data_IF_580376740196
#
_entry.id   IF_580376740196
#
_cell.length_a   1.000
_cell.length_b   1.000
_cell.length_c   1.000
_cell.angle_alpha   90.00
_cell.angle_beta   90.00
_cell.angle_gamma   90.00
#
_symmetry.space_group_name_H-M   'P 1'
#
loop_
_entity.id
_entity.type
_entity.pdbx_description
1 polymer ?
#
# COMPACT_ATOMS: atom_id res chain seq x y z
N UNK A 1 -22.52 -64.13 -7.44
CA UNK A 1 -22.42 -63.19 -6.83
C UNK A 1 -21.36 -62.31 -8.02
N UNK A 2 -21.88 -61.19 -8.75
CA UNK A 2 -21.47 -60.51 -9.58
C UNK A 2 -22.26 -58.98 -9.40
N UNK A 3 -21.60 -58.38 -8.40
CA UNK A 3 -22.25 -56.72 -8.22
C UNK A 3 -21.37 -56.18 -9.06
N UNK A 4 -21.81 -55.80 -10.69
CA UNK A 4 -21.20 -54.91 -11.78
C UNK A 4 -21.45 -53.59 -11.42
N UNK A 5 -20.28 -53.09 -11.28
CA UNK A 5 -20.04 -51.64 -11.35
C UNK A 5 -21.29 -50.37 -11.65
N UNK A 6 -21.63 -50.04 -9.98
CA UNK A 6 -22.02 -48.78 -9.53
C UNK A 6 -21.97 -47.83 -10.44
N UNK A 7 -22.87 -47.41 -11.53
CA UNK A 7 -22.56 -46.32 -12.05
C UNK A 7 -22.96 -45.43 -11.71
N UNK A 8 -23.04 -44.20 -10.88
CA UNK A 8 -23.55 -43.05 -10.06
C UNK A 8 -24.90 -42.58 -11.26
N UNK A 9 -24.76 -42.62 -12.31
CA UNK A 9 -26.01 -41.91 -12.94
C UNK A 9 -26.82 -43.21 -13.64
N UNK A 10 -27.59 -42.84 -13.70
CA UNK A 10 -29.09 -43.62 -14.56
C UNK A 10 -29.15 -43.26 -15.51
N UNK A 11 -28.71 -44.49 -16.55
CA UNK A 11 -29.26 -43.81 -18.09
C UNK A 11 -31.18 -43.80 -18.47
N UNK A 12 -31.83 -44.90 -18.16
CA UNK A 12 -33.04 -44.88 -17.77
C UNK A 12 -33.98 -44.48 -16.94
N UNK A 13 -33.29 -43.86 -15.52
CA UNK A 13 -34.08 -43.07 -14.94
C UNK A 13 -34.50 -44.10 -13.41
N UNK A 14 -34.48 -44.11 -12.52
CA UNK A 14 -34.37 -44.49 -11.04
C UNK A 14 -35.81 -45.49 -10.88
N UNK A 15 -35.79 -46.52 -11.46
CA UNK A 15 -37.00 -47.40 -11.02
C UNK A 15 -37.24 -48.08 -9.50
N UNK A 16 -36.15 -47.24 -8.59
CA UNK A 16 -36.38 -48.25 -7.40
C UNK A 16 -36.39 -46.73 -6.42
N UNK A 17 -37.55 -45.91 -6.34
CA UNK A 17 -38.20 -45.40 -5.62
C UNK A 17 -37.87 -45.55 -3.79
N UNK A 18 -38.03 -46.65 -3.76
CA UNK A 18 -37.57 -47.34 -2.14
C UNK A 18 -36.18 -46.76 -1.15
N UNK A 19 -35.22 -46.93 -2.73
CA UNK A 19 -33.93 -46.42 -2.21
C UNK A 19 -33.28 -45.21 -2.70
N UNK A 20 -34.23 -44.38 -3.40
CA UNK A 20 -33.96 -43.06 -3.98
C UNK A 20 -33.19 -42.61 -3.54
N UNK A 21 -33.74 -41.84 -1.99
CA UNK A 21 -32.86 -41.16 -0.70
C UNK A 21 -31.45 -41.40 -0.78
N UNK A 22 -30.81 -42.83 -0.63
CA UNK A 22 -29.40 -43.26 -0.91
C UNK A 22 -28.82 -43.11 -1.70
N UNK A 23 -29.46 -43.26 -2.82
CA UNK A 23 -29.16 -42.90 -4.40
C UNK A 23 -28.59 -41.78 -5.04
N UNK A 24 -29.70 -40.55 -4.51
CA UNK A 24 -29.55 -39.19 -4.32
C UNK A 24 -28.17 -38.64 -3.51
N UNK A 25 -27.88 -39.52 -2.53
CA UNK A 25 -26.98 -39.45 -1.35
C UNK A 25 -25.51 -39.84 -1.91
N UNK A 26 -25.53 -40.62 -2.89
CA UNK A 26 -24.37 -40.98 -3.22
C UNK A 26 -23.78 -40.08 -4.47
N UNK A 27 -24.71 -39.62 -5.40
CA UNK A 27 -24.51 -38.81 -6.47
C UNK A 27 -23.99 -37.98 -5.99
N UNK A 28 -24.73 -37.23 -5.11
CA UNK A 28 -24.39 -36.05 -4.23
C UNK A 28 -22.40 -35.87 -4.03
N UNK A 29 -22.37 -37.29 -3.34
CA UNK A 29 -20.91 -37.89 -3.17
C UNK A 29 -19.54 -37.69 -3.97
N UNK A 30 -20.42 -38.46 -5.49
CA UNK A 30 -19.54 -39.17 -6.46
C UNK A 30 -18.70 -37.72 -7.01
N UNK A 31 -17.32 -38.52 -7.42
CA UNK A 31 -16.77 -37.96 -8.13
C UNK A 31 -16.90 -36.87 -9.19
N UNK A 32 -17.82 -37.62 -9.84
CA UNK A 32 -18.41 -37.09 -11.08
C UNK A 32 -19.69 -35.83 -10.93
N UNK A 33 -20.29 -35.59 -9.69
CA UNK A 33 -21.25 -34.79 -9.60
C UNK A 33 -20.33 -33.46 -8.71
N UNK A 34 -19.33 -33.83 -7.90
CA UNK A 34 -18.15 -33.19 -7.11
C UNK A 34 -17.95 -32.28 -8.51
N UNK A 35 -16.43 -32.86 -8.86
CA UNK A 35 -15.99 -32.48 -10.58
C UNK A 35 -16.76 -31.59 -10.99
N UNK A 36 -18.78 -31.64 -11.24
CA UNK A 36 -18.89 -31.18 -12.57
C UNK A 36 -19.58 -29.61 -11.78
N UNK A 37 -19.46 -29.43 -9.73
CA UNK A 37 -19.98 -28.60 -9.36
C UNK A 37 -19.12 -27.73 -8.89
N UNK A 38 -17.87 -28.47 -8.84
CA UNK A 38 -16.33 -27.35 -8.51
C UNK A 38 -16.18 -26.79 -10.25
N UNK A 39 -16.39 -27.01 -11.63
CA UNK A 39 -16.08 -26.77 -12.55
C UNK A 39 -17.27 -25.35 -13.08
N UNK A 40 -18.76 -26.32 -12.34
CA UNK A 40 -19.50 -24.84 -12.73
C UNK A 40 -19.77 -23.82 -11.88
N UNK A 41 -19.04 -23.90 -10.78
CA UNK A 41 -18.98 -23.02 -9.64
C UNK A 41 -17.37 -21.83 -9.97
N UNK A 42 -16.51 -22.44 -11.04
CA UNK A 42 -15.36 -22.29 -11.76
C UNK A 42 -15.76 -21.39 -12.70
N UNK A 43 -16.64 -21.95 -13.32
CA UNK A 43 -17.36 -21.12 -15.02
C UNK A 43 -17.10 -20.14 -14.94
N UNK A 44 -16.33 -19.19 -16.17
CA UNK A 44 -16.72 -17.73 -16.18
C UNK A 44 -15.62 -16.94 -15.08
N UNK A 45 -15.01 -17.86 -14.12
CA UNK A 45 -14.15 -16.96 -13.10
C UNK A 45 -12.79 -16.87 -13.34
N UNK A 46 -12.65 -18.01 -14.53
CA UNK A 46 -11.04 -17.88 -14.70
C UNK A 46 -11.03 -17.16 -16.09
N UNK A 47 -10.12 -16.39 -16.16
CA UNK A 47 -9.58 -15.63 -17.79
C UNK A 47 -9.19 -16.45 -18.71
N UNK A 48 -10.32 -16.27 -19.71
CA UNK A 48 -9.44 -17.48 -21.02
C UNK A 48 -8.24 -17.16 -21.59
N UNK A 49 -7.98 -16.08 -21.52
CA UNK A 49 -6.93 -15.86 -21.87
C UNK A 49 -5.54 -16.30 -21.01
N UNK A 50 -5.83 -16.82 -19.76
CA UNK A 50 -4.87 -17.25 -19.16
C UNK A 50 -4.42 -18.99 -19.28
N UNK A 51 -5.80 -19.23 -19.78
CA UNK A 51 -5.75 -20.99 -20.07
C UNK A 51 -5.59 -21.14 -21.39
N UNK A 52 -5.71 -20.20 -22.59
CA UNK A 52 -5.51 -20.56 -23.49
C UNK A 52 -4.14 -20.44 -24.06
N UNK A 53 -3.32 -19.38 -23.11
CA UNK A 53 -2.34 -18.63 -23.95
C UNK A 53 -1.31 -19.07 -22.78
N UNK A 54 -0.04 -19.61 -22.88
CA UNK A 54 1.14 -20.28 -21.78
C UNK A 54 1.99 -19.01 -21.75
N UNK A 55 2.42 -18.19 -23.48
CA UNK A 55 2.83 -16.71 -22.91
C UNK A 55 2.37 -15.81 -22.33
N UNK A 56 1.02 -15.81 -22.63
CA UNK A 56 0.16 -14.31 -21.89
C UNK A 56 0.33 -15.31 -20.27
N UNK A 57 0.09 -15.65 -19.88
CA UNK A 57 0.37 -16.53 -18.63
C UNK A 57 1.82 -16.59 -17.66
N UNK A 58 2.49 -16.32 -18.72
CA UNK A 58 4.32 -16.29 -18.20
C UNK A 58 4.20 -14.52 -18.28
N UNK A 59 3.71 -14.10 -19.19
CA UNK A 59 3.40 -12.34 -18.76
C UNK A 59 3.11 -11.59 -18.04
N UNK A 60 1.78 -12.11 -17.29
CA UNK A 60 1.51 -11.37 -15.94
C UNK A 60 2.25 -12.31 -14.99
N UNK A 61 2.66 -13.72 -14.74
CA UNK A 61 3.55 -13.98 -13.54
C UNK A 61 4.94 -12.92 -13.71
N UNK A 62 5.51 -12.75 -14.79
CA UNK A 62 6.22 -12.10 -14.99
C UNK A 62 6.06 -10.92 -14.37
N UNK A 63 5.35 -9.76 -14.65
CA UNK A 63 4.55 -8.76 -14.76
C UNK A 63 4.27 -8.66 -13.00
N UNK A 64 3.91 -9.17 -12.29
CA UNK A 64 3.84 -9.39 -10.97
C UNK A 64 4.53 -9.47 -10.19
N UNK A 65 5.60 -10.67 -10.59
CA UNK A 65 7.37 -10.53 -9.97
C UNK A 65 8.04 -8.89 -9.77
N UNK A 66 7.52 -8.07 -11.13
CA UNK A 66 8.24 -6.84 -11.26
C UNK A 66 7.70 -6.20 -10.36
N UNK A 67 6.31 -6.16 -10.18
CA UNK A 67 5.52 -5.28 -9.22
C UNK A 67 5.83 -5.24 -7.71
N UNK A 68 6.48 -6.88 -7.39
CA UNK A 68 6.80 -7.27 -6.25
C UNK A 68 8.41 -6.75 -5.70
N UNK A 69 8.57 -6.69 -7.24
CA UNK A 69 10.09 -6.23 -6.38
C UNK A 69 10.25 -4.52 -6.41
N UNK A 70 9.59 -3.47 -7.01
CA UNK A 70 8.98 -2.48 -7.40
C UNK A 70 8.74 -1.89 -5.82
N UNK A 71 7.60 -2.64 -5.14
CA UNK A 71 7.13 -2.61 -3.93
C UNK A 71 8.20 -2.95 -3.01
N UNK A 72 8.91 -3.98 -3.11
CA UNK A 72 9.98 -3.77 -1.99
C UNK A 72 11.04 -2.54 -2.05
N UNK A 73 11.86 -2.37 -3.03
CA UNK A 73 12.72 -1.52 -3.45
C UNK A 73 11.87 0.26 -3.03
N UNK A 74 10.52 0.07 -3.44
CA UNK A 74 10.04 1.49 -2.50
C UNK A 74 9.79 1.43 -1.42
N UNK A 75 9.85 0.19 -0.38
CA UNK A 75 9.48 0.04 0.84
C UNK A 75 10.91 0.50 1.47
N UNK A 76 11.95 0.12 0.86
CA UNK A 76 13.30 0.50 1.16
C UNK A 76 13.63 2.36 1.17
N UNK A 77 13.33 2.92 0.20
CA UNK A 77 13.39 4.09 0.10
C UNK A 77 12.55 5.31 1.17
N UNK A 78 11.62 4.21 1.39
CA UNK A 78 10.25 4.83 2.34
C UNK A 78 11.17 5.16 3.52
N UNK A 79 11.72 3.76 3.54
CA UNK A 79 12.40 3.65 5.28
C UNK A 79 13.66 4.17 5.26
N UNK A 80 14.42 4.63 4.75
CA UNK A 80 15.70 6.06 4.75
C UNK A 80 14.42 6.91 4.68
N UNK A 81 13.99 7.75 4.13
CA UNK A 81 12.93 8.60 5.13
C UNK A 81 12.53 8.91 6.22
N UNK A 82 12.07 7.58 6.58
CA UNK A 82 11.53 7.58 7.57
C UNK A 82 12.68 7.81 8.85
N UNK A 83 13.89 7.12 8.83
CA UNK A 83 14.88 7.55 9.01
C UNK A 83 15.89 8.49 9.81
N UNK A 84 15.55 9.28 8.15
CA UNK A 84 16.08 11.18 7.94
C UNK A 84 15.26 11.83 8.78
N UNK A 85 13.67 11.78 9.00
CA UNK A 85 12.60 11.63 9.85
C UNK A 85 13.11 11.97 11.25
N UNK A 86 13.20 10.77 11.48
CA UNK A 86 13.40 9.86 13.19
C UNK A 86 14.27 10.57 13.92
N UNK A 87 15.41 10.80 13.41
CA UNK A 87 16.59 11.28 13.41
C UNK A 87 16.91 12.92 13.52
N UNK A 88 15.87 13.24 12.20
CA UNK A 88 16.19 14.96 12.58
C UNK A 88 17.14 15.63 11.20
N UNK A 89 17.45 14.25 10.50
CA UNK A 89 18.56 14.61 10.11
C UNK A 89 17.78 15.31 8.39
N UNK A 90 18.71 16.32 7.93
CA UNK A 90 18.85 16.94 6.17
C UNK A 90 18.58 15.54 5.39
N UNK A 91 17.52 15.35 4.27
CA UNK A 91 17.33 14.65 3.72
C UNK A 91 18.30 14.62 2.60
N UNK A 92 18.68 16.01 1.97
CA UNK A 92 19.29 16.10 1.21
C UNK A 92 20.75 16.71 1.45
N UNK A 93 21.52 16.73 0.38
CA UNK A 93 23.00 17.47 0.25
C UNK A 93 22.48 18.83 -0.55
N UNK A 94 24.07 19.94 -0.24
CA UNK A 94 24.10 20.64 -1.36
C UNK A 94 24.38 20.75 -2.32
N UNK A 95 25.18 19.28 -3.26
CA UNK A 95 25.55 18.89 -4.32
C UNK A 95 24.88 17.21 -3.95
N UNK A 96 24.19 17.01 -4.81
CA UNK A 96 23.93 15.32 -4.81
C UNK A 96 24.40 15.17 -5.92
N UNK A 97 25.10 15.23 -6.58
CA UNK A 97 25.82 14.38 -7.76
C UNK A 97 26.42 13.23 -7.46
N UNK A 98 27.18 12.40 -8.28
CA UNK A 98 27.54 11.06 -8.38
C UNK A 98 29.21 11.21 -7.60
N UNK A 99 29.90 12.54 -8.12
CA UNK A 99 30.87 12.97 -7.43
C UNK A 99 31.14 13.83 -6.26
N UNK A 100 30.06 14.18 -5.50
CA UNK A 100 30.11 15.10 -4.22
C UNK A 100 30.46 14.70 -3.39
N UNK A 101 31.19 15.24 -2.31
CA UNK A 101 31.86 14.19 -1.49
C UNK A 101 30.54 14.35 -0.11
N UNK A 102 29.85 15.20 -0.63
CA UNK A 102 28.57 15.64 0.82
C UNK A 102 27.24 15.35 -0.33
N UNK A 103 26.74 14.08 -1.14
CA UNK A 103 25.64 13.82 -2.00
C UNK A 103 23.87 13.94 -0.61
N UNK A 104 24.32 14.15 0.21
CA UNK A 104 23.33 14.63 1.00
C UNK A 104 23.27 12.84 2.30
N UNK A 105 22.57 12.82 3.35
CA UNK A 105 22.52 11.56 3.74
C UNK A 105 21.00 10.81 3.67
N UNK A 106 20.11 11.09 2.88
CA UNK A 106 19.28 9.91 2.10
C UNK A 106 20.03 9.06 0.83
N UNK A 107 20.66 9.96 -0.05
CA UNK A 107 21.76 9.18 -0.64
C UNK A 107 22.38 8.13 -0.04
N UNK A 108 23.18 8.55 0.88
CA UNK A 108 24.46 7.72 1.86
C UNK A 108 23.43 6.65 2.53
N UNK A 109 22.66 6.44 2.69
CA UNK A 109 21.31 5.65 3.47
C UNK A 109 20.98 4.65 2.36
N UNK A 110 20.67 5.30 1.34
CA UNK A 110 20.59 4.46 -0.57
C UNK A 110 21.79 3.40 -0.47
N UNK A 111 22.87 4.44 -0.14
CA UNK A 111 23.55 3.47 -1.07
C UNK A 111 24.18 2.44 0.00
N UNK A 112 23.96 2.62 1.73
CA UNK A 112 24.82 1.92 2.43
C UNK A 112 23.44 0.78 2.35
N UNK A 113 22.28 0.81 1.95
CA UNK A 113 21.28 -0.31 2.02
C UNK A 113 21.54 -0.86 0.79
N UNK A 114 21.98 -0.68 0.20
CA UNK A 114 22.77 -1.11 -1.23
C UNK A 114 23.39 -1.66 -0.85
N UNK A 115 24.24 -1.41 -0.12
CA UNK A 115 25.74 -2.49 0.26
C UNK A 115 25.42 -3.84 1.13
N UNK A 116 24.03 -3.62 2.08
CA UNK A 116 23.64 -4.93 2.44
C UNK A 116 22.80 -5.67 1.83
N UNK A 117 21.92 -5.05 0.85
CA UNK A 117 20.79 -5.73 0.49
C UNK A 117 21.00 -6.05 -1.32
N UNK A 118 20.96 -7.12 -2.07
CA UNK A 118 21.42 -7.70 -3.14
C UNK A 118 20.05 -6.79 -4.38
N UNK A 119 19.05 -7.08 -3.66
CA UNK A 119 17.87 -6.46 -4.38
C UNK A 119 18.18 -5.04 -4.67
N UNK A 120 18.41 -4.27 -3.51
CA UNK A 120 18.68 -2.56 -3.71
C UNK A 120 20.10 -2.55 -4.67
N UNK A 121 20.78 -2.76 -4.33
CA UNK A 121 22.09 -3.54 -5.48
C UNK A 121 22.16 -3.24 -7.02
N UNK A 122 21.14 -4.86 -7.26
CA UNK A 122 20.56 -4.87 -8.56
C UNK A 122 20.09 -3.81 -9.02
N UNK A 123 18.73 -3.31 -8.48
CA UNK A 123 18.07 -2.04 -8.84
C UNK A 123 18.52 -0.70 -8.95
N UNK A 124 19.56 -0.19 -8.09
CA UNK A 124 20.18 0.67 -8.46
C UNK A 124 21.20 0.63 -9.63
N UNK A 125 21.64 -0.68 -10.30
CA UNK A 125 22.62 -1.02 -11.15
C UNK A 125 21.65 -0.93 -12.56
N UNK A 126 20.81 -1.70 -12.44
CA UNK A 126 20.12 -1.85 -14.02
C UNK A 126 18.40 -0.84 -13.62
N UNK A 127 18.41 0.24 -12.90
CA UNK A 127 17.17 0.54 -13.07
C UNK A 127 17.55 1.87 -14.09
N UNK A 128 16.62 2.09 -15.68
CA UNK A 128 16.70 3.26 -16.42
C UNK A 128 15.84 4.24 -15.97
N UNK A 129 14.73 3.90 -15.56
CA UNK A 129 13.23 5.08 -15.39
C UNK A 129 13.73 5.23 -13.62
N UNK A 130 12.90 4.33 -12.84
CA UNK A 130 13.16 5.00 -11.34
C UNK A 130 14.55 4.41 -10.98
N UNK A 131 15.55 5.38 -10.56
CA UNK A 131 16.31 5.03 -9.73
C UNK A 131 16.21 5.21 -7.68
N UNK A 132 15.21 5.84 -7.58
CA UNK A 132 14.68 6.51 -6.48
C UNK A 132 15.27 7.38 -5.48
N UNK A 133 17.04 7.42 -6.20
CA UNK A 133 17.62 8.52 -5.56
C UNK A 133 17.31 10.27 -5.67
N UNK A 134 17.15 10.59 -7.60
CA UNK A 134 17.06 12.18 -7.49
C UNK A 134 15.92 13.24 -6.75
N UNK A 135 16.19 14.36 -6.42
CA UNK A 135 15.44 15.00 -5.94
C UNK A 135 14.07 15.40 -6.24
N UNK A 136 13.78 14.96 -7.09
CA UNK A 136 12.12 15.06 -7.80
C UNK A 136 11.86 13.64 -7.09
N UNK A 137 11.93 12.66 -7.19
CA UNK A 137 11.78 11.76 -6.36
C UNK A 137 11.64 11.97 -5.04
N UNK A 138 12.56 12.18 -4.64
CA UNK A 138 12.54 12.70 -3.16
C UNK A 138 11.47 13.27 -2.71
N UNK A 139 11.05 14.15 -3.28
CA UNK A 139 9.95 15.20 -2.85
C UNK A 139 8.51 14.11 -3.15
N UNK A 140 8.24 13.52 -4.17
CA UNK A 140 6.82 12.95 -4.41
C UNK A 140 7.22 11.56 -3.57
N UNK A 141 8.21 11.03 -2.78
CA UNK A 141 8.34 10.64 -1.86
C UNK A 141 7.56 10.88 -0.73
N UNK A 142 8.08 11.94 -0.40
CA UNK A 142 7.64 12.82 0.82
C UNK A 142 6.17 13.41 0.72
N UNK A 143 5.61 13.90 -0.21
CA UNK A 143 4.60 13.69 -0.72
C UNK A 143 3.91 13.29 -0.52
N UNK A 144 3.82 11.82 -1.37
CA UNK A 144 3.14 10.76 -0.92
C UNK A 144 2.91 10.28 0.19
N UNK A 145 4.43 10.34 1.62
CA UNK A 145 4.03 9.80 2.56
C UNK A 145 3.03 11.26 3.47
N UNK A 146 3.25 12.47 3.06
CA UNK A 146 2.36 13.10 4.02
C UNK A 146 1.19 13.16 3.84
N UNK A 147 0.67 12.73 2.49
CA UNK A 147 -0.92 12.16 2.13
C UNK A 147 -1.36 11.59 2.61
N UNK A 148 -0.53 10.25 2.74
CA UNK A 148 -0.90 9.14 3.53
C UNK A 148 -1.09 9.26 4.95
N UNK A 149 -0.38 9.98 5.84
CA UNK A 149 0.06 10.64 6.74
C UNK A 149 -1.62 11.44 7.36
N UNK A 150 -1.82 12.45 6.14
CA UNK A 150 -2.95 13.04 6.96
C UNK A 150 -4.47 12.48 6.34
N UNK A 151 -4.77 11.81 5.23
CA UNK A 151 -5.57 11.01 5.57
C UNK A 151 -5.94 10.15 6.67
N UNK A 152 -4.64 9.07 7.25
CA UNK A 152 -4.52 8.64 8.86
C UNK A 152 -5.11 9.59 9.66
N UNK A 153 -4.59 10.76 9.69
CA UNK A 153 -4.95 11.55 10.69
C UNK A 153 -6.50 11.90 10.61
N UNK A 154 -7.21 12.37 9.33
CA UNK A 154 -8.56 12.69 9.28
C UNK A 154 -9.43 11.49 9.95
N UNK A 155 -8.70 9.91 9.42
CA UNK A 155 -9.83 8.70 9.62
C UNK A 155 -9.84 8.93 11.32
N UNK A 156 -8.53 9.18 11.70
CA UNK A 156 -8.88 9.32 13.50
C UNK A 156 -9.63 10.08 13.91
N UNK A 157 -9.69 11.79 13.35
CA UNK A 157 -10.69 12.35 14.14
C UNK A 157 -12.09 12.33 14.09
N UNK A 158 -12.28 11.67 12.77
CA UNK A 158 -13.82 10.83 12.37
C UNK A 158 -14.24 9.60 13.26
N UNK A 159 -13.03 9.56 14.23
CA UNK A 159 -13.33 8.40 15.33
C UNK A 159 -13.41 8.36 16.97
N UNK A 160 -12.73 9.73 17.51
CA UNK A 160 -12.72 10.47 18.32
C UNK A 160 -13.90 11.22 18.59
N UNK A 161 -14.20 11.74 19.79
CA UNK A 161 -15.35 12.29 20.43
C UNK A 161 -14.72 13.51 20.13
N UNK A 162 -13.89 13.79 21.05
CA UNK A 162 -13.11 14.93 21.38
C UNK A 162 -11.97 15.88 20.50
N UNK A 163 -12.14 16.42 19.92
CA UNK A 163 -10.62 17.28 19.35
C UNK A 163 -10.40 19.07 19.55
N UNK A 164 -9.24 19.19 20.07
CA UNK A 164 -8.62 20.34 20.28
C UNK A 164 -7.61 20.71 19.04
N UNK A 165 -8.15 22.03 18.39
CA UNK A 165 -6.92 22.73 17.29
C UNK A 165 -5.96 23.44 17.96
N UNK A 166 -5.14 22.95 17.81
CA UNK A 166 -3.73 23.83 18.29
C UNK A 166 -3.12 24.68 17.31
N UNK A 167 -3.01 25.85 17.25
CA UNK A 167 -2.47 26.83 16.51
C UNK A 167 -1.25 27.66 16.72
N UNK A 168 -0.46 27.56 16.13
CA UNK A 168 1.04 28.42 16.81
C UNK A 168 1.70 29.72 15.83
N UNK A 169 1.30 30.89 16.08
CA UNK A 169 2.09 31.85 14.73
C UNK A 169 3.93 32.07 15.56
N UNK A 170 4.55 32.08 14.38
CA UNK A 170 6.23 32.41 14.25
C UNK A 170 5.96 33.70 13.18
N UNK A 171 6.89 34.66 13.68
CA UNK A 171 7.07 35.58 12.61
C UNK A 171 8.27 36.00 12.49
N UNK A 172 9.39 35.67 11.01
CA UNK A 172 10.59 35.29 11.05
C UNK A 172 11.52 36.91 10.90
N UNK A 173 12.32 36.75 10.55
CA UNK A 173 12.88 38.53 10.81
C UNK A 173 12.84 39.15 9.01
N UNK A 174 11.89 38.19 8.55
CA UNK A 174 11.41 38.83 6.78
C UNK A 174 9.95 39.33 7.03
N UNK A 175 9.65 39.84 8.02
CA UNK A 175 8.07 39.87 8.64
C UNK A 175 7.12 38.70 8.02
N UNK A 176 6.96 37.58 7.42
CA UNK A 176 6.57 36.57 7.07
C UNK A 176 6.12 35.84 8.53
N UNK A 177 4.62 35.62 8.98
CA UNK A 177 4.42 34.82 9.64
C UNK A 177 3.65 33.63 9.38
N UNK A 178 3.92 32.54 10.04
CA UNK A 178 4.18 31.13 9.61
C UNK A 178 3.07 30.59 10.65
N UNK A 179 2.12 29.95 10.83
CA UNK A 179 1.11 29.29 11.64
C UNK A 179 1.75 28.04 11.46
N UNK A 180 1.50 27.48 12.46
CA UNK A 180 1.45 25.68 12.75
C UNK A 180 0.09 25.19 12.99
N UNK A 181 -0.02 24.18 12.15
CA UNK A 181 -1.81 23.24 12.77
C UNK A 181 -1.52 22.18 13.69
N UNK A 182 -1.72 21.81 14.84
CA UNK A 182 -1.82 20.54 15.62
C UNK A 182 -3.15 20.12 15.90
N UNK A 183 -3.22 18.56 15.47
CA UNK A 183 -4.81 18.31 16.20
C UNK A 183 -3.92 17.68 17.65
N UNK A 184 -4.99 17.94 18.49
CA UNK A 184 -4.93 17.15 20.08
C UNK A 184 -6.11 16.67 20.00
N UNK A 185 -6.66 15.03 20.21
CA UNK A 185 -7.07 14.04 20.53
C UNK A 185 -6.98 13.03 21.31
N UNK A 186 -8.14 12.28 21.96
CA UNK A 186 -8.26 11.13 22.43
C UNK A 186 -8.18 10.14 21.61
N UNK A 187 -7.33 9.02 21.65
CA UNK A 187 -7.37 8.09 20.76
C UNK A 187 -8.20 6.61 21.10
N UNK A 188 -7.94 5.54 20.82
CA UNK A 188 -9.32 4.52 20.68
C UNK A 188 -8.44 3.91 22.37
N UNK A 189 -7.64 4.07 22.34
CA UNK A 189 -7.20 3.43 23.85
C UNK A 189 -6.83 4.55 24.53
N UNK A 190 -7.90 5.62 25.09
CA UNK A 190 -7.99 6.72 25.65
C UNK A 190 -6.80 7.43 25.97
N UNK A 191 -5.68 7.28 25.48
CA UNK A 191 -4.36 8.19 25.52
C UNK A 191 -4.53 9.75 24.31
N UNK A 192 -3.58 10.88 25.01
CA UNK A 192 -4.12 12.26 24.62
C UNK A 192 -3.03 11.92 23.42
N UNK A 193 -3.05 11.96 21.97
CA UNK A 193 -2.13 11.87 20.90
C UNK A 193 -2.35 13.44 20.08
N UNK A 194 -0.83 14.22 19.93
CA UNK A 194 -0.59 14.98 19.03
C UNK A 194 -0.30 14.74 17.67
N UNK A 195 -1.24 15.69 16.69
CA UNK A 195 -0.69 15.15 15.53
C UNK A 195 -0.47 16.85 14.74
N UNK A 196 1.02 16.74 14.47
CA UNK A 196 0.83 18.22 13.03
C UNK A 196 0.21 17.38 12.26
N UNK A 197 -0.34 18.65 11.51
CA UNK A 197 -0.97 18.47 10.09
C UNK A 197 -0.58 19.69 8.68
N UNK A 198 -0.10 20.69 9.33
CA UNK A 198 0.34 21.92 8.48
C UNK A 198 1.08 22.89 8.95
N UNK A 199 1.64 23.35 8.02
CA UNK A 199 2.00 24.78 7.99
C UNK A 199 1.44 25.67 7.19
N UNK A 200 0.95 26.57 7.72
CA UNK A 200 0.39 27.94 6.97
C UNK A 200 0.53 28.95 6.59
N UNK A 201 1.09 29.62 5.34
CA UNK A 201 1.37 31.32 5.66
C UNK A 201 0.37 31.93 5.73
N UNK A 202 0.59 32.93 6.59
CA UNK A 202 -0.44 34.19 6.78
C UNK A 202 0.11 35.55 6.27
N UNK A 203 -0.76 35.94 5.56
CA UNK A 203 -0.59 37.78 5.25
C UNK A 203 -0.59 38.41 6.14
N UNK A 204 -1.35 38.16 7.85
CA UNK A 204 -0.30 39.16 8.64
C UNK A 204 -1.51 38.44 9.46
N UNK A 205 -1.01 38.96 11.02
CA UNK A 205 -1.29 38.35 12.52
C UNK A 205 -3.08 38.67 12.80
N UNK A 206 -3.49 39.55 11.67
CA UNK A 206 -4.74 39.57 12.25
C UNK A 206 -5.88 38.35 12.50
N UNK A 207 -7.48 38.78 12.87
CA UNK A 207 -8.51 37.34 13.35
C UNK A 207 -8.26 36.92 11.78
N UNK A 208 -8.85 37.75 10.47
CA UNK A 208 -8.99 36.64 9.63
C UNK A 208 -8.46 36.17 8.54
N UNK A 209 -7.14 35.88 8.39
CA UNK A 209 -5.99 35.15 7.80
C UNK A 209 -5.78 33.88 8.99
N UNK A 210 -5.65 34.31 10.23
CA UNK A 210 -5.34 33.23 10.82
C UNK A 210 -7.02 32.17 10.97
N UNK A 211 -8.14 32.81 11.23
CA UNK A 211 -9.73 31.35 10.76
C UNK A 211 -9.73 31.36 9.62
N UNK A 212 -9.11 31.89 8.59
CA UNK A 212 -8.78 31.51 7.23
C UNK A 212 -7.63 29.81 7.41
N UNK A 213 -6.84 29.74 7.95
CA UNK A 213 -5.99 28.92 8.00
C UNK A 213 -6.12 27.51 8.43
N UNK A 214 -7.07 27.78 9.79
CA UNK A 214 -7.65 27.14 10.22
C UNK A 214 -8.94 26.23 10.11
N UNK A 215 -9.70 26.96 9.23
CA UNK A 215 -11.36 26.54 8.48
C UNK A 215 -11.10 26.60 7.08
N UNK A 216 -10.10 26.44 6.54
CA UNK A 216 -9.91 26.10 5.00
C UNK A 216 -9.65 24.17 4.56
#
# INVERSE_FOLDING_TARGET
>A
MYCNNLISWTRTGVTDLKHLAEKIKRHDSSESHLTNVLKLSSFGKSNIALQLNEAYRKGVIKHNEEVDKNRYILSKLIDCVKFCGAFELVVRGHDETEESLNPGVFRRLVDFVSSIESAMEAHLKSATVFKGTPKTIQNELIDCMLEVTKETIVQQLGSTDYVAIQADDTTDVSTKTQSVLVFRYIDGNSKVVKRFYCFSYLKDSSADPISAAIFN
#
